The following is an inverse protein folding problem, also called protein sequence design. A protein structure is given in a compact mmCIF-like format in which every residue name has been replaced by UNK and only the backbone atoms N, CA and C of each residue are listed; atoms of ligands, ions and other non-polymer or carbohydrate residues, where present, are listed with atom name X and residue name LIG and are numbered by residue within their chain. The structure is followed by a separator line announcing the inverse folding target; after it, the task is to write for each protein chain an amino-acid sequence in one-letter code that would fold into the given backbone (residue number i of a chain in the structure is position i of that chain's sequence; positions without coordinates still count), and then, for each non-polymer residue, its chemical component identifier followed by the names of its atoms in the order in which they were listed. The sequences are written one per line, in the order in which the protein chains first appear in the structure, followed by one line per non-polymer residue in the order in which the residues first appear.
data_IF_667573266437
#
_entry.id   IF_667573266437
#
_cell.length_a   1.000
_cell.length_b   1.000
_cell.length_c   1.000
_cell.angle_alpha   90.00
_cell.angle_beta   90.00
_cell.angle_gamma   90.00
#
_symmetry.space_group_name_H-M   'P 1'
#
loop_
_entity.id
_entity.type
_entity.pdbx_description
1 polymer ?
#
# COMPACT_ATOMS: atom_id res chain seq x y z
N UNK A 1 20.39 -0.58 -9.17
CA UNK A 1 19.40 0.41 -10.08
C UNK A 1 20.71 1.47 -10.73
N UNK A 2 20.41 1.86 -12.27
CA UNK A 2 21.34 2.24 -12.81
C UNK A 2 20.38 3.90 -13.02
N UNK A 3 21.47 5.28 -12.30
CA UNK A 3 21.01 6.22 -12.87
C UNK A 3 22.04 6.90 -13.52
N UNK A 4 21.80 8.48 -13.73
CA UNK A 4 23.34 8.81 -14.86
C UNK A 4 22.58 10.46 -14.56
N UNK A 5 21.53 11.09 -14.07
CA UNK A 5 21.48 12.32 -13.78
C UNK A 5 21.68 12.13 -11.76
N UNK A 6 21.28 13.88 -12.02
CA UNK A 6 22.10 14.30 -10.60
C UNK A 6 20.75 14.59 -9.45
N UNK A 7 19.39 14.46 -9.98
CA UNK A 7 18.14 14.98 -9.73
C UNK A 7 17.81 13.06 -9.61
N UNK A 8 18.55 12.31 -9.96
CA UNK A 8 17.55 10.46 -9.93
C UNK A 8 18.68 9.99 -8.46
N UNK A 9 20.15 10.88 -8.34
CA UNK A 9 20.72 10.60 -7.34
C UNK A 9 20.27 11.09 -6.46
N UNK A 10 19.72 11.85 -6.47
CA UNK A 10 18.75 12.80 -4.99
C UNK A 10 17.78 11.84 -4.58
N UNK A 11 16.92 11.66 -5.38
CA UNK A 11 15.92 10.61 -5.32
C UNK A 11 16.45 9.50 -4.77
N UNK A 12 17.63 8.77 -5.01
CA UNK A 12 17.77 7.36 -4.53
C UNK A 12 18.54 7.84 -3.02
N UNK A 13 19.80 8.93 -2.63
CA UNK A 13 19.89 9.54 -1.43
C UNK A 13 18.72 9.35 -0.17
N UNK A 14 17.68 9.90 -0.60
CA UNK A 14 16.26 10.37 0.27
C UNK A 14 15.18 8.95 0.26
N UNK A 15 15.78 7.82 -0.72
CA UNK A 15 14.88 6.33 -0.77
C UNK A 15 15.45 5.96 0.60
N UNK A 16 16.97 5.78 -0.12
CA UNK A 16 18.11 5.22 0.77
C UNK A 16 17.95 6.05 2.15
N UNK A 17 17.66 7.35 2.66
CA UNK A 17 17.40 8.17 4.66
C UNK A 17 16.07 7.59 4.29
N UNK A 18 15.12 7.20 3.90
CA UNK A 18 13.13 7.16 4.24
C UNK A 18 13.68 5.61 4.75
N UNK A 19 14.48 4.86 4.30
CA UNK A 19 14.19 3.41 4.44
C UNK A 19 14.71 2.79 5.85
N UNK A 20 15.30 3.42 6.34
CA UNK A 20 15.93 3.34 7.85
C UNK A 20 14.74 3.82 8.82
N UNK A 21 13.30 3.99 8.19
CA UNK A 21 12.56 4.50 9.34
C UNK A 21 10.91 3.52 8.64
N UNK A 22 10.07 3.51 9.51
CA UNK A 22 8.99 3.18 9.29
C UNK A 22 7.73 4.11 8.60
N UNK A 23 8.58 4.92 8.54
CA UNK A 23 7.49 6.31 8.06
C UNK A 23 6.65 5.75 6.63
N UNK A 24 5.24 5.97 6.63
CA UNK A 24 4.41 6.00 5.35
C UNK A 24 5.86 6.78 4.64
N UNK A 25 5.48 6.32 3.17
CA UNK A 25 6.53 7.07 1.87
C UNK A 25 5.87 6.94 0.68
N UNK A 26 4.74 8.58 0.52
CA UNK A 26 4.48 8.49 -1.36
C UNK A 26 5.23 9.10 -2.01
N UNK A 27 5.35 8.26 -3.26
CA UNK A 27 6.25 8.53 -4.32
C UNK A 27 5.65 8.68 -5.43
N UNK A 28 5.43 10.43 -5.59
CA UNK A 28 4.90 11.07 -7.08
C UNK A 28 6.14 10.75 -8.56
N UNK A 29 5.08 10.82 -9.43
CA UNK A 29 5.97 10.58 -10.93
C UNK A 29 4.98 9.70 -11.86
N UNK A 30 5.26 10.52 -13.31
CA UNK A 30 4.73 10.13 -14.03
C UNK A 30 4.39 8.33 -14.07
N UNK A 31 3.28 7.84 -14.89
CA UNK A 31 3.50 5.99 -15.50
C UNK A 31 4.40 5.96 -16.28
N UNK A 32 5.09 4.55 -15.94
CA UNK A 32 6.29 4.19 -15.83
C UNK A 32 7.92 4.52 -15.82
N UNK A 33 7.87 5.46 -15.18
CA UNK A 33 8.87 6.26 -14.41
C UNK A 33 10.02 4.92 -13.59
N UNK A 34 9.07 3.99 -13.28
CA UNK A 34 9.96 3.14 -12.45
C UNK A 34 9.60 3.41 -11.12
N UNK A 35 8.41 3.75 -10.37
CA UNK A 35 8.25 3.87 -9.14
C UNK A 35 8.19 2.79 -8.23
N UNK A 36 7.93 1.58 -8.93
CA UNK A 36 7.96 0.15 -8.37
C UNK A 36 9.18 0.13 -7.79
N UNK A 37 10.02 0.20 -8.48
CA UNK A 37 11.61 -0.30 -8.74
C UNK A 37 11.95 0.67 -7.39
N UNK A 38 11.83 2.09 -7.28
CA UNK A 38 11.93 2.90 -5.85
C UNK A 38 11.28 2.54 -4.31
N UNK A 39 10.02 1.81 -4.58
CA UNK A 39 9.42 1.49 -3.54
C UNK A 39 10.03 0.13 -2.96
N UNK A 40 10.24 -1.45 -3.91
CA UNK A 40 11.44 -2.58 -3.89
C UNK A 40 12.55 -1.48 -2.98
N UNK A 41 13.35 -0.88 -3.50
CA UNK A 41 14.68 -0.46 -2.98
C UNK A 41 14.59 0.55 -1.22
N UNK A 42 13.31 1.02 -1.40
CA UNK A 42 13.40 1.88 0.14
C UNK A 42 12.91 0.19 1.08
N UNK A 43 12.40 -0.95 0.75
CA UNK A 43 12.29 -2.23 1.24
C UNK A 43 13.26 -2.92 1.30
N UNK A 44 13.90 -3.20 0.36
CA UNK A 44 15.01 -3.78 0.59
C UNK A 44 16.44 -3.78 1.44
N UNK A 45 15.92 -1.92 1.08
CA UNK A 45 17.58 -1.24 1.77
C UNK A 45 16.72 -1.27 3.65
N UNK A 46 15.58 -0.98 3.58
CA UNK A 46 15.28 -0.90 5.17
C UNK A 46 14.86 -1.98 6.14
N UNK A 47 14.68 -2.07 7.49
CA UNK A 47 14.76 -2.87 8.54
C UNK A 47 13.74 -3.65 8.41
N UNK A 48 12.65 -3.64 6.89
CA UNK A 48 12.06 -4.98 7.18
C UNK A 48 12.45 -5.57 5.63
N UNK A 49 13.46 -5.36 5.54
CA UNK A 49 14.36 -6.01 3.96
C UNK A 49 13.65 -7.59 4.29
N UNK A 50 13.61 -8.31 5.42
CA UNK A 50 13.88 -9.58 5.15
C UNK A 50 12.15 -10.43 5.32
N UNK A 51 11.05 -9.32 5.22
CA UNK A 51 9.78 -9.58 5.89
C UNK A 51 8.96 -9.40 4.40
N UNK A 52 7.54 -9.32 4.47
CA UNK A 52 6.92 -9.62 2.97
C UNK A 52 6.99 -8.49 2.39
N UNK A 53 6.91 -7.98 1.31
CA UNK A 53 6.77 -6.60 0.12
C UNK A 53 5.52 -7.30 -0.70
N UNK A 54 4.66 -6.72 -0.32
CA UNK A 54 3.10 -6.93 -1.10
C UNK A 54 2.25 -5.95 -1.82
N UNK A 55 2.39 -6.09 -2.85
CA UNK A 55 2.51 -4.78 -3.92
C UNK A 55 1.00 -5.27 -4.24
N UNK A 56 0.65 -4.02 -4.89
CA UNK A 56 -1.01 -3.82 -5.15
C UNK A 56 -0.95 -2.54 -5.66
N UNK A 57 -1.87 -3.46 -7.04
CA UNK A 57 -2.33 -1.67 -7.70
C UNK A 57 -3.81 -1.66 -8.13
N UNK A 58 -4.28 -0.40 -7.33
CA UNK A 58 -5.40 0.35 -6.89
C UNK A 58 -6.40 0.62 -8.31
N UNK A 59 -5.94 0.71 -9.09
CA UNK A 59 -6.60 1.06 -10.79
C UNK A 59 -6.80 0.19 -11.64
N UNK A 60 -6.30 -0.97 -11.40
CA UNK A 60 -6.66 -1.95 -12.28
C UNK A 60 -7.83 -2.74 -11.37
N UNK A 61 -8.36 -2.89 -10.32
CA UNK A 61 -9.22 -3.69 -9.86
C UNK A 61 -10.74 -3.34 -9.02
N UNK A 62 -11.65 -3.43 -9.57
CA UNK A 62 -12.69 -3.02 -9.49
C UNK A 62 -13.22 -2.89 -7.67
N UNK A 63 -13.92 -1.65 -7.88
CA UNK A 63 -13.74 -1.57 -6.26
C UNK A 63 -14.23 -2.37 -5.22
N UNK A 64 -14.62 -3.59 -5.36
CA UNK A 64 -15.58 -4.70 -4.79
C UNK A 64 -14.30 -5.87 -4.39
N UNK A 65 -13.38 -5.93 -5.95
CA UNK A 65 -12.64 -6.68 -5.73
C UNK A 65 -11.56 -6.14 -4.34
N UNK A 66 -11.06 -4.93 -5.26
CA UNK A 66 -9.83 -4.62 -4.25
C UNK A 66 -9.87 -4.32 -2.91
N UNK A 67 -11.66 -3.82 -2.18
CA UNK A 67 -11.52 -4.10 -0.95
C UNK A 67 -11.39 -5.41 -0.22
N UNK A 68 -12.02 -6.81 -0.80
CA UNK A 68 -11.89 -8.07 -0.41
C UNK A 68 -10.23 -8.60 -0.77
N UNK A 69 -9.75 -7.87 -1.87
CA UNK A 69 -8.14 -7.97 -1.69
C UNK A 69 -7.24 -7.75 -0.37
N UNK A 70 -7.35 -6.32 -0.20
CA UNK A 70 -7.27 -5.66 0.57
C UNK A 70 -7.57 -5.72 2.23
N UNK A 71 -9.04 -6.37 2.14
CA UNK A 71 -9.05 -6.31 3.82
C UNK A 71 -9.56 -7.45 3.99
N UNK A 72 -9.49 -8.59 3.13
CA UNK A 72 -9.85 -9.87 3.49
C UNK A 72 -11.75 -9.92 3.76
N UNK A 73 -12.24 -11.39 3.63
CA UNK A 73 -13.27 -11.26 4.32
C UNK A 73 -13.75 -12.67 5.36
N UNK A 74 -15.06 -12.50 5.72
CA UNK A 74 -15.46 -13.97 6.43
C UNK A 74 -16.90 -14.42 5.34
N UNK A 75 -16.54 -16.18 6.10
CA UNK A 75 -17.25 -16.31 5.14
C UNK A 75 -19.09 -15.90 5.01
N UNK A 76 -19.72 -15.69 4.46
CA UNK A 76 -20.96 -15.37 4.19
C UNK A 76 -20.97 -13.62 4.17
N UNK A 77 -19.86 -12.96 4.13
CA UNK A 77 -20.20 -12.01 3.81
C UNK A 77 -20.60 -11.07 2.70
N UNK A 78 -20.66 -11.88 1.46
CA UNK A 78 -21.70 -12.12 0.24
C UNK A 78 -21.94 -13.12 -0.53
N UNK A 79 -22.35 -13.42 -1.00
CA UNK A 79 -22.91 -14.59 -2.42
C UNK A 79 -21.68 -15.01 -2.31
N UNK A 80 -21.42 -16.01 -2.69
CA UNK A 80 -20.07 -16.98 -3.10
C UNK A 80 -18.99 -17.19 -1.91
N UNK A 81 -18.83 -16.04 -0.75
CA UNK A 81 -18.03 -15.97 0.17
C UNK A 81 -18.27 -17.15 0.97
N UNK A 82 -17.25 -18.56 0.70
CA UNK A 82 -17.84 -19.99 0.80
C UNK A 82 -16.72 -20.03 2.61
N UNK A 83 -15.70 -19.40 2.27
CA UNK A 83 -14.51 -19.45 3.41
C UNK A 83 -14.08 -17.77 3.79
N UNK A 84 -13.10 -18.33 4.78
CA UNK A 84 -12.46 -17.12 5.49
C UNK A 84 -11.56 -16.76 4.57
N UNK A 85 -11.36 -15.46 4.22
CA UNK A 85 -9.71 -15.09 3.51
C UNK A 85 -9.22 -13.62 4.06
N UNK A 86 -8.06 -13.62 4.17
CA UNK A 86 -7.32 -12.95 4.59
C UNK A 86 -6.27 -12.23 3.42
N UNK A 87 -6.74 -10.59 4.21
CA UNK A 87 -6.42 -9.86 3.45
C UNK A 87 -5.11 -9.25 2.96
N UNK A 88 -4.42 -8.58 2.03
CA UNK A 88 -3.43 -8.13 1.74
C UNK A 88 -2.67 -7.16 2.77
N UNK A 89 -2.99 -7.19 3.55
CA UNK A 89 -2.83 -5.79 4.74
C UNK A 89 -2.38 -6.86 5.79
N UNK A 90 -2.85 -8.03 5.75
CA UNK A 90 -2.80 -9.24 6.51
C UNK A 90 -1.52 -9.83 6.63
N UNK A 91 -1.55 -10.29 4.87
CA UNK A 91 -0.35 -11.18 4.21
C UNK A 91 0.68 -9.92 4.52
N UNK A 92 0.88 -8.60 4.60
CA UNK A 92 1.62 -7.86 4.56
C UNK A 92 2.08 -7.50 6.05
N UNK A 93 1.94 -8.04 7.77
CA UNK A 93 1.88 -8.25 8.40
C UNK A 93 3.68 -8.00 8.97
N UNK A 94 4.20 -7.23 9.94
CA UNK A 94 5.59 -7.14 10.14
C UNK A 94 6.35 -6.62 8.94
N UNK A 95 5.57 -6.57 7.34
CA UNK A 95 6.49 -6.24 6.50
C UNK A 95 5.64 -4.53 5.71
N UNK A 96 5.66 -4.82 4.77
CA UNK A 96 5.54 -3.55 3.70
C UNK A 96 4.40 -3.90 2.71
N UNK A 97 3.35 -2.90 2.54
CA UNK A 97 2.52 -3.09 1.49
C UNK A 97 3.17 -2.18 0.38
N UNK A 98 2.52 -2.25 -0.69
CA UNK A 98 2.86 -0.83 -1.48
C UNK A 98 1.70 -0.90 -2.24
N UNK A 99 1.25 0.40 -2.26
CA UNK A 99 -0.46 1.39 -2.94
C UNK A 99 0.26 1.88 -4.44
N UNK A 100 0.37 0.92 -5.41
CA UNK A 100 0.21 1.41 -6.87
C UNK A 100 -1.04 1.86 -7.35
N UNK A 101 -0.39 3.26 -8.06
CA UNK A 101 -1.89 4.09 -8.44
C UNK A 101 -2.83 4.29 -7.13
N UNK A 102 -2.30 4.76 -5.70
CA UNK A 102 -3.31 5.22 -5.10
C UNK A 102 -4.40 6.00 -4.86
N UNK A 103 -4.12 7.31 -6.19
CA UNK A 103 -4.80 8.14 -6.68
C UNK A 103 -5.82 7.68 -7.90
N UNK A 104 -6.21 6.80 -7.67
CA UNK A 104 -7.50 5.51 -8.07
C UNK A 104 -8.20 4.81 -6.98
N UNK A 105 -7.61 4.95 -5.73
CA UNK A 105 -8.30 3.98 -4.47
C UNK A 105 -10.13 4.84 -4.89
N UNK A 106 -10.73 4.51 -4.63
CA UNK A 106 -12.23 4.62 -4.24
C UNK A 106 -12.45 5.41 -3.07
N UNK A 107 -13.36 6.61 -2.98
CA UNK A 107 -13.17 7.27 -1.22
C UNK A 107 -13.87 6.54 0.13
N UNK A 108 -14.50 5.12 -0.41
CA UNK A 108 -14.79 4.50 0.48
C UNK A 108 -13.74 3.69 1.24
N UNK A 109 -12.61 3.18 0.49
CA UNK A 109 -11.60 2.48 0.34
C UNK A 109 -10.55 3.51 1.24
N UNK A 110 -10.63 4.63 1.10
CA UNK A 110 -9.71 5.59 1.42
C UNK A 110 -9.83 5.97 2.97
N UNK A 111 -11.24 5.92 3.39
CA UNK A 111 -11.70 5.70 4.69
C UNK A 111 -11.14 4.89 5.33
N UNK A 112 -10.91 3.65 4.76
CA UNK A 112 -10.70 1.99 5.15
C UNK A 112 -9.04 2.14 5.63
N UNK A 113 -8.24 2.86 4.66
CA UNK A 113 -6.68 2.93 4.78
C UNK A 113 -6.54 4.15 5.80
N UNK A 114 -6.71 5.09 6.01
CA UNK A 114 -6.92 5.87 6.95
C UNK A 114 -6.54 5.14 8.21
N UNK A 115 -7.96 4.26 8.47
CA UNK A 115 -7.64 3.56 9.57
C UNK A 115 -6.70 2.60 9.72
N UNK A 116 -6.18 2.26 9.08
CA UNK A 116 -4.79 1.67 8.83
C UNK A 116 -3.50 2.67 8.83
N UNK A 117 -3.67 3.34 8.67
CA UNK A 117 -2.37 4.70 8.30
C UNK A 117 -2.33 5.14 10.35
N UNK A 118 -3.76 5.57 10.83
CA UNK A 118 -3.83 6.26 12.19
C UNK A 118 -3.70 5.49 13.03
N UNK A 119 -4.20 3.96 13.31
CA UNK A 119 -4.82 3.27 13.95
C UNK A 119 -4.13 2.04 13.86
N UNK A 120 -3.53 1.30 12.67
CA UNK A 120 -2.73 0.33 12.43
C UNK A 120 -3.93 -1.01 13.01
N UNK A 121 -4.92 -1.19 12.35
CA UNK A 121 -6.06 -1.64 12.41
C UNK A 121 -6.87 -1.96 11.22
N UNK A 122 -7.65 -2.99 10.95
CA UNK A 122 -7.93 -3.43 9.73
C UNK A 122 -9.48 -4.39 10.25
N UNK A 123 -10.40 -4.41 9.38
CA UNK A 123 -11.33 -5.18 9.51
C UNK A 123 -11.82 -5.49 8.25
N UNK A 124 -12.30 -6.98 8.23
CA UNK A 124 -12.91 -7.91 7.15
C UNK A 124 -14.36 -7.52 6.78
N UNK A 125 -14.55 -7.99 5.29
CA UNK A 125 -16.06 -7.14 5.25
C UNK A 125 -16.37 -8.59 5.59
N UNK A 126 -17.51 -8.15 5.90
CA UNK A 126 -18.87 -8.76 7.04
C UNK A 126 -18.01 -9.14 8.07
N UNK A 127 -17.48 -8.59 8.66
CA UNK A 127 -16.28 -8.89 10.36
C UNK A 127 -16.53 -7.36 10.99
N UNK A 128 -17.26 -7.89 12.55
CA UNK A 128 -17.14 -6.59 13.51
C UNK A 128 -15.79 -6.72 14.11
N UNK A 129 -15.45 -7.47 14.16
CA UNK A 129 -14.05 -7.26 14.84
C UNK A 129 -13.07 -6.78 14.22
N UNK A 130 -12.38 -6.05 15.09
CA UNK A 130 -10.80 -5.20 14.82
C UNK A 130 -9.74 -6.33 14.84
N UNK A 131 -8.27 -5.87 13.93
CA UNK A 131 -7.85 -6.83 14.24
C UNK A 131 -6.48 -5.45 13.76
N UNK A 132 -5.90 -5.58 14.98
CA UNK A 132 -4.45 -5.15 15.13
C UNK A 132 -3.08 -5.29 13.76
N UNK A 133 -2.68 -4.69 13.21
CA UNK A 133 -1.51 -5.13 12.01
C UNK A 133 -0.04 -4.32 12.54
N UNK A 134 0.95 -4.70 12.23
CA UNK A 134 2.38 -3.60 12.03
C UNK A 134 2.53 -3.67 10.18
N UNK A 135 2.20 -2.78 9.35
CA UNK A 135 2.64 -2.86 8.29
C UNK A 135 2.86 -1.21 7.97
N UNK A 136 4.42 -1.15 7.49
CA UNK A 136 4.87 -0.08 6.59
C UNK A 136 3.78 0.15 5.07
N UNK A 137 3.53 1.12 4.68
CA UNK A 137 2.73 2.27 3.40
C UNK A 137 3.92 2.74 2.89
N UNK A 138 4.04 2.35 1.57
CA UNK A 138 4.59 2.73 0.53
C UNK A 138 3.49 3.28 -0.39
N UNK A 139 2.80 4.04 -1.13
CA UNK A 139 2.43 4.69 -1.96
C UNK A 139 3.05 5.03 -2.98
N UNK A 140 2.44 5.09 -4.69
CA UNK A 140 2.51 5.47 -5.58
C UNK A 140 1.67 6.35 -6.40
N UNK A 141 2.02 7.48 -7.33
CA UNK A 141 0.25 7.93 -7.56
C UNK A 141 1.30 9.12 -8.80
N UNK A 142 0.60 8.87 -10.38
CA UNK A 142 0.93 9.80 -11.13
C UNK A 142 -0.31 10.88 -11.06
N UNK A 143 -0.56 11.44 -10.07
CA UNK A 143 -2.13 12.24 -9.79
C UNK A 143 -1.32 12.74 -8.81
N UNK A 144 -1.93 14.06 -9.11
CA UNK A 144 -1.74 15.51 -8.20
C UNK A 144 -2.35 15.19 -7.10
N UNK A 145 -2.49 14.89 -6.05
CA UNK A 145 -3.30 14.63 -4.87
C UNK A 145 -4.33 15.60 -4.61
N UNK A 146 -2.99 17.00 -4.32
CA UNK A 146 -3.58 18.09 -3.85
C UNK A 146 -4.86 18.75 -4.34
N UNK A 147 -4.81 18.26 -5.86
CA UNK A 147 -6.04 18.84 -6.34
C UNK A 147 -7.26 18.17 -6.64
N UNK A 148 -7.31 17.02 -5.82
CA UNK A 148 -8.52 15.90 -5.35
C UNK A 148 -9.12 16.20 -4.37
N UNK A 149 -8.51 16.95 -3.34
CA UNK A 149 -9.39 17.27 -2.36
C UNK A 149 -9.89 19.02 -1.86
N UNK A 150 -11.23 19.13 -2.34
CA UNK A 150 -11.99 20.27 -2.31
C UNK A 150 -12.90 20.46 -1.68
#
# INVERSE_FOLDING_TARGET
MVAKSNVMLDVFKLAEKVSQYNTTVLIYGDSGTGKELIARGIHFAGQRAKKPLVPVNCGRIPENLLERELFGYKKGAFTGADTDRKGLFEEADGGTIFLDEIGEMPLSLQVKLLRVLQENEIRAVGDSKIKKIDVRVIAATAKHLEDEVN
#
